data_IF_810039575374
#
_entry.id   IF_810039575374
#
_cell.length_a   1.000
_cell.length_b   1.000
_cell.length_c   1.000
_cell.angle_alpha   90.00
_cell.angle_beta   90.00
_cell.angle_gamma   90.00
#
_symmetry.space_group_name_H-M   'P 1'
#
loop_
_entity.id
_entity.type
_entity.pdbx_description
1 polymer ?
#
# COMPACT_ATOMS: atom_id res chain seq x y z
N UNK A 1 9.54 14.45 13.61
CA UNK A 1 9.49 13.04 12.62
C UNK A 1 8.84 11.61 13.28
N UNK A 2 7.48 11.32 12.23
CA UNK A 2 7.06 9.76 12.72
C UNK A 2 7.79 8.47 12.06
N UNK A 3 6.76 7.24 12.50
CA UNK A 3 6.87 5.75 11.54
C UNK A 3 5.96 6.62 10.23
N UNK A 4 6.50 5.42 8.80
CA UNK A 4 5.72 5.56 8.06
C UNK A 4 4.22 5.55 8.32
N UNK A 5 3.86 4.27 9.08
CA UNK A 5 2.64 4.00 9.43
C UNK A 5 1.70 5.24 10.06
N UNK A 6 2.45 5.95 11.01
CA UNK A 6 1.64 6.76 11.43
C UNK A 6 1.67 8.04 10.60
N UNK A 7 2.12 8.29 9.74
CA UNK A 7 1.89 9.17 8.75
C UNK A 7 0.69 8.92 7.81
N UNK A 8 0.80 7.60 7.33
CA UNK A 8 -0.63 6.93 6.54
C UNK A 8 -1.86 7.16 7.65
N UNK A 9 -1.78 7.05 8.94
CA UNK A 9 -3.22 7.03 9.89
C UNK A 9 -3.84 8.26 9.85
N UNK A 10 -2.85 9.41 9.70
CA UNK A 10 -3.70 10.77 9.59
C UNK A 10 -3.75 11.28 8.36
N UNK A 11 -3.88 10.23 7.27
CA UNK A 11 -4.06 10.47 5.77
C UNK A 11 -5.86 10.53 5.51
N UNK A 12 -5.97 9.57 6.44
CA UNK A 12 -8.05 8.83 6.92
C UNK A 12 -8.92 10.09 7.32
N UNK A 13 -7.64 11.20 7.81
CA UNK A 13 -8.31 12.42 8.54
C UNK A 13 -8.55 13.65 7.79
N UNK A 14 -7.42 13.66 7.08
CA UNK A 14 -7.06 14.68 6.69
C UNK A 14 -6.65 15.34 5.03
N UNK A 15 -7.24 13.90 4.02
CA UNK A 15 -7.21 13.69 2.41
C UNK A 15 -7.34 13.17 2.02
N UNK A 16 -8.51 13.68 1.09
CA UNK A 16 -9.33 13.01 -0.03
C UNK A 16 -8.91 12.89 -1.19
N UNK A 17 -7.41 12.31 -0.77
CA UNK A 17 -6.03 11.95 -1.89
C UNK A 17 -6.37 11.50 -3.53
N UNK A 18 -7.12 10.63 -3.41
CA UNK A 18 -7.34 9.79 -4.83
C UNK A 18 -6.56 8.73 -4.65
N UNK A 19 -6.00 7.75 -3.41
CA UNK A 19 -5.66 6.71 -3.35
C UNK A 19 -6.27 6.06 -2.83
N UNK A 20 -6.85 4.66 -3.13
CA UNK A 20 -7.58 4.06 -2.45
C UNK A 20 -6.77 3.15 -1.20
N UNK A 21 -7.13 3.44 0.33
CA UNK A 21 -7.44 2.42 1.28
C UNK A 21 -8.49 1.50 1.25
N UNK A 22 -7.77 0.14 1.69
CA UNK A 22 -8.20 -1.18 2.14
C UNK A 22 -8.37 -1.82 3.37
N UNK A 23 -9.24 -1.75 4.08
CA UNK A 23 -8.92 -2.32 5.60
C UNK A 23 -8.39 -3.60 5.47
N UNK A 24 -7.15 -3.80 6.18
CA UNK A 24 -6.42 -5.24 6.00
C UNK A 24 -7.21 -6.47 6.40
N UNK A 25 -8.30 -6.57 6.97
CA UNK A 25 -9.20 -7.50 7.00
C UNK A 25 -10.25 -7.90 5.86
N UNK A 26 -10.03 -7.24 5.02
CA UNK A 26 -10.79 -7.00 3.65
C UNK A 26 -10.19 -8.07 2.61
N UNK A 27 -8.90 -8.76 3.32
CA UNK A 27 -7.53 -9.69 2.31
C UNK A 27 -7.95 -10.86 3.40
N UNK A 28 -8.31 -11.93 2.31
CA UNK A 28 -8.41 -13.72 2.52
C UNK A 28 -7.65 -14.40 1.80
N UNK A 29 -7.27 -15.49 2.66
CA UNK A 29 -6.49 -16.35 1.63
C UNK A 29 -5.07 -15.83 2.23
N UNK A 30 -4.41 -14.83 2.82
CA UNK A 30 -3.07 -14.43 2.80
C UNK A 30 -2.06 -15.60 2.52
N UNK A 31 -1.16 -15.85 1.64
CA UNK A 31 0.15 -16.57 1.42
C UNK A 31 0.87 -16.09 1.27
N UNK A 32 2.22 -16.22 1.90
CA UNK A 32 3.48 -15.91 1.39
C UNK A 32 3.90 -16.17 0.04
N UNK A 33 4.01 -15.43 -0.80
CA UNK A 33 4.45 -15.57 -1.94
C UNK A 33 6.38 -15.35 -1.95
N UNK A 34 6.88 -14.99 -1.37
CA UNK A 34 7.73 -14.85 -1.30
C UNK A 34 8.76 -14.31 -0.15
N UNK A 35 9.68 -15.21 0.57
CA UNK A 35 10.78 -15.02 1.69
C UNK A 35 11.70 -14.02 1.67
N UNK A 36 11.36 -13.27 1.97
CA UNK A 36 12.85 -11.76 1.89
C UNK A 36 13.57 -11.53 0.63
N UNK A 37 12.59 -11.08 -0.10
CA UNK A 37 13.87 -10.19 -0.83
C UNK A 37 14.58 -8.69 -0.37
N UNK A 38 15.44 -7.82 -0.85
CA UNK A 38 16.10 -7.02 -0.45
C UNK A 38 15.19 -5.69 -0.72
N UNK A 39 14.11 -5.49 -1.02
CA UNK A 39 12.64 -4.68 -0.84
C UNK A 39 11.27 -4.90 -0.19
N UNK A 40 11.73 -6.28 0.70
CA UNK A 40 10.60 -6.14 1.51
C UNK A 40 9.74 -7.82 1.40
N UNK A 41 8.64 -8.46 2.39
CA UNK A 41 7.95 -9.75 1.70
C UNK A 41 6.87 -8.72 1.26
N UNK A 42 6.03 -10.24 0.54
CA UNK A 42 5.13 -10.22 -0.28
C UNK A 42 4.29 -10.97 -0.01
N UNK A 43 2.44 -11.10 -0.10
CA UNK A 43 1.59 -11.72 0.27
C UNK A 43 0.90 -11.98 -0.90
N UNK A 44 0.38 -12.96 -1.06
CA UNK A 44 -1.13 -13.05 -1.96
C UNK A 44 -2.22 -12.75 -1.61
N UNK A 45 -3.25 -12.79 -1.60
CA UNK A 45 -4.54 -12.34 -1.31
C UNK A 45 -5.49 -12.18 -2.10
N UNK A 46 -6.80 -12.67 -1.47
CA UNK A 46 -7.82 -12.37 -2.62
C UNK A 46 -8.86 -11.18 -1.44
N UNK A 47 -9.12 -10.02 -2.98
CA UNK A 47 -10.19 -9.19 -1.95
C UNK A 47 -11.38 -9.21 -2.10
N UNK A 48 -11.88 -9.34 -0.99
CA UNK A 48 -13.31 -9.83 -0.81
C UNK A 48 -14.88 -9.05 -1.82
N UNK A 49 -14.30 -7.47 -1.67
CA UNK A 49 -15.77 -7.16 -2.46
C UNK A 49 -15.60 -6.85 -3.94
N UNK A 50 -14.03 -7.51 -4.71
CA UNK A 50 -14.06 -7.45 -6.39
C UNK A 50 -13.49 -8.64 -7.12
N UNK A 51 -13.60 -10.02 -6.16
CA UNK A 51 -12.96 -11.14 -6.51
C UNK A 51 -11.79 -10.95 -7.46
N UNK A 52 -10.84 -10.52 -7.27
CA UNK A 52 -9.30 -10.17 -7.49
C UNK A 52 -8.18 -10.60 -6.88
N UNK A 53 -7.53 -11.42 -7.36
CA UNK A 53 -6.30 -11.72 -6.59
C UNK A 53 -5.30 -10.65 -6.58
N UNK A 54 -4.70 -10.35 -5.32
CA UNK A 54 -3.90 -9.42 -5.56
C UNK A 54 -2.46 -9.81 -4.84
N UNK A 55 -1.42 -8.70 -4.74
CA UNK A 55 -0.15 -8.85 -4.08
C UNK A 55 0.24 -7.53 -3.30
N UNK A 56 -0.02 -7.96 -1.75
CA UNK A 56 0.40 -7.31 -0.91
C UNK A 56 1.92 -7.28 -0.70
N UNK A 57 2.51 -5.91 -0.97
CA UNK A 57 3.96 -5.62 -0.64
C UNK A 57 3.85 -4.87 0.74
N UNK A 58 4.53 -5.49 1.62
CA UNK A 58 5.05 -4.82 3.27
C UNK A 58 5.90 -3.77 2.78
N UNK A 59 6.07 -2.98 3.44
CA UNK A 59 6.50 -1.71 3.57
C UNK A 59 7.37 -1.96 4.85
N UNK A 60 8.50 -1.80 4.86
CA UNK A 60 9.34 -1.11 6.49
C UNK A 60 8.50 -0.34 7.17
N UNK A 61 8.94 -0.23 8.25
CA UNK A 61 8.25 0.97 8.46
C UNK A 61 9.48 2.09 9.03
N UNK A 62 10.19 3.01 8.66
CA UNK A 62 11.09 3.84 9.07
C UNK A 62 10.65 5.10 9.84
N UNK A 63 11.17 5.43 10.29
CA UNK A 63 11.21 6.85 10.73
C UNK A 63 11.69 8.06 9.55
N UNK A 64 10.17 8.84 9.51
CA UNK A 64 10.40 9.75 8.45
C UNK A 64 9.96 11.16 8.55
N UNK A 65 10.58 12.00 7.99
CA UNK A 65 9.63 13.71 8.26
C UNK A 65 8.71 13.78 7.30
N UNK A 66 8.07 15.11 7.20
CA UNK A 66 6.90 15.40 6.87
C UNK A 66 7.12 15.16 5.19
N UNK A 67 8.32 15.74 4.53
CA UNK A 67 8.70 16.14 3.10
C UNK A 67 8.90 14.85 2.68
N UNK A 68 9.48 13.87 3.25
CA UNK A 68 9.92 12.46 2.89
C UNK A 68 8.62 12.03 2.62
N UNK A 69 7.31 12.00 3.61
CA UNK A 69 6.24 11.42 3.57
C UNK A 69 5.43 12.35 2.68
N UNK A 70 5.24 13.18 2.08
CA UNK A 70 4.56 14.48 0.84
C UNK A 70 5.39 13.70 -0.33
N UNK A 71 6.83 13.32 -0.38
CA UNK A 71 7.14 12.47 -1.53
C UNK A 71 6.73 11.55 -1.70
N UNK A 72 6.93 10.62 -0.64
CA UNK A 72 6.53 9.36 -1.18
C UNK A 72 4.97 9.26 -1.34
N UNK A 73 3.89 10.24 -1.23
CA UNK A 73 2.59 9.97 -1.30
C UNK A 73 2.37 10.66 -2.55
N UNK A 74 3.57 11.68 -2.83
CA UNK A 74 3.23 12.03 -4.80
C UNK A 74 4.01 10.66 -5.47
N UNK A 75 4.55 10.21 -5.27
CA UNK A 75 5.03 9.13 -6.22
C UNK A 75 3.68 7.77 -6.42
N UNK A 76 3.05 7.56 -5.06
CA UNK A 76 2.10 6.67 -4.83
C UNK A 76 0.87 7.12 -5.88
N UNK A 77 0.80 8.57 -5.80
CA UNK A 77 -0.64 8.99 -6.94
C UNK A 77 -0.23 8.98 -8.18
N UNK A 78 1.05 9.01 -8.82
CA UNK A 78 1.59 8.80 -9.37
C UNK A 78 1.15 7.54 -10.62
N UNK A 79 1.82 6.58 -9.49
CA UNK A 79 1.88 5.27 -9.51
C UNK A 79 0.06 4.76 -9.47
N UNK A 80 -0.82 5.14 -8.97
CA UNK A 80 -2.09 5.06 -9.23
C UNK A 80 -3.19 5.16 -10.14
N UNK A 81 -2.30 6.07 -11.25
CA UNK A 81 -2.54 6.96 -12.57
C UNK A 81 -2.63 5.95 -13.78
N UNK A 82 -1.61 5.43 -13.12
CA UNK A 82 -1.18 4.35 -14.61
C UNK A 82 -1.89 3.20 -14.67
N UNK A 83 -2.25 3.05 -16.09
CA UNK A 83 -3.04 2.00 -16.35
C UNK A 83 -2.80 1.61 -17.83
N UNK A 84 -2.22 0.52 -17.71
CA UNK A 84 -0.86 0.21 -18.78
C UNK A 84 -1.12 -1.52 -18.96
N UNK A 85 -1.08 -2.20 -19.82
CA UNK A 85 -1.97 -3.55 -20.29
C UNK A 85 0.25 -4.16 -19.57
N UNK A 86 1.07 -3.70 -20.00
CA UNK A 86 1.84 -3.93 -19.70
C UNK A 86 3.00 -3.54 -18.18
N UNK A 87 2.15 -2.98 -17.48
CA UNK A 87 2.41 -2.68 -16.10
C UNK A 87 1.30 -2.93 -14.87
N UNK A 88 2.12 -3.74 -14.19
CA UNK A 88 0.91 -3.50 -12.53
C UNK A 88 0.42 -2.93 -12.16
N UNK A 89 -0.64 -2.83 -11.95
CA UNK A 89 -2.01 -1.81 -11.59
C UNK A 89 -1.91 -1.52 -10.06
N UNK A 90 -0.77 -0.31 -9.66
CA UNK A 90 -1.33 0.02 -8.44
C UNK A 90 -2.57 0.43 -7.56
N UNK A 91 -3.41 -0.52 -7.13
CA UNK A 91 -4.51 -0.45 -6.24
C UNK A 91 -5.02 0.57 -5.03
N UNK A 92 -3.91 0.80 -4.67
CA UNK A 92 -3.88 1.55 -3.29
C UNK A 92 -3.27 0.79 -1.80
N UNK A 93 -3.60 1.35 -0.79
CA UNK A 93 -2.96 1.19 0.50
C UNK A 93 -3.62 0.34 1.51
N UNK A 94 -2.67 -0.79 2.48
CA UNK A 94 -3.33 -0.95 3.56
C UNK A 94 -2.41 -0.76 4.76
N UNK A 95 -3.26 -0.66 6.00
CA UNK A 95 -2.18 -1.22 7.09
C UNK A 95 -2.23 -2.13 7.46
N UNK A 96 -1.13 -3.10 7.70
CA UNK A 96 -0.91 -4.25 8.32
C UNK A 96 -1.41 -3.88 10.59
N UNK A 97 -1.79 -5.03 10.52
CA UNK A 97 -2.11 -4.95 12.24
C UNK A 97 -1.27 -5.10 13.02
#
# INVERSE_FOLDING_TARGET
MKFLKEWICEIDERINDNIDYFAYNAFRNLEEIDKETANGTFKKADLENQRITVVIKNLNNPKINENDFKEFITKLKVFHKINHPNIIRFLGLTRGL
#
